data_IF_527232741489
#
_entry.id   IF_527232741489
#
_cell.length_a   1.000
_cell.length_b   1.000
_cell.length_c   1.000
_cell.angle_alpha   90.00
_cell.angle_beta   90.00
_cell.angle_gamma   90.00
#
_symmetry.space_group_name_H-M   'P 1'
#
loop_
_entity.id
_entity.type
_entity.pdbx_description
1 polymer ?
#
# COMPACT_ATOMS: atom_id res chain seq x y z
N UNK A 1 -70.92 12.20 -14.17
CA UNK A 1 -69.89 12.67 -13.47
C UNK A 1 -69.10 11.65 -13.05
N UNK A 2 -67.81 11.43 -14.03
CA UNK A 2 -66.90 10.46 -13.62
C UNK A 2 -66.16 11.06 -13.23
N UNK A 3 -65.49 10.81 -11.99
CA UNK A 3 -63.80 11.61 -11.22
C UNK A 3 -62.69 10.25 -12.00
N UNK A 4 -61.77 10.44 -13.31
CA UNK A 4 -60.75 10.15 -12.94
C UNK A 4 -59.44 10.73 -11.93
N UNK A 5 -59.56 9.59 -11.31
CA UNK A 5 -58.30 9.78 -10.30
C UNK A 5 -56.59 9.48 -11.23
N UNK A 6 -55.90 9.98 -11.27
CA UNK A 6 -54.74 10.04 -11.66
C UNK A 6 -53.64 9.51 -11.36
N UNK A 7 -53.41 8.20 -10.84
CA UNK A 7 -52.07 7.95 -10.24
C UNK A 7 -50.87 8.31 -10.95
N UNK A 8 -50.15 9.58 -10.53
CA UNK A 8 -49.22 9.71 -11.11
C UNK A 8 -47.73 8.47 -10.10
N UNK A 9 -47.33 7.31 -10.87
CA UNK A 9 -45.98 6.14 -9.82
C UNK A 9 -45.15 7.36 -10.24
N UNK A 10 -44.50 7.80 -8.84
CA UNK A 10 -43.19 8.27 -8.63
C UNK A 10 -42.34 7.39 -8.93
N UNK A 11 -41.24 7.03 -10.16
CA UNK A 11 -40.24 6.07 -10.00
C UNK A 11 -39.15 7.02 -9.28
N UNK A 12 -38.55 6.45 -7.83
CA UNK A 12 -37.93 6.57 -7.30
C UNK A 12 -36.53 5.62 -8.34
N UNK A 13 -35.54 6.44 -8.88
CA UNK A 13 -34.43 5.80 -9.35
C UNK A 13 -33.70 5.88 -7.85
N UNK A 14 -33.25 4.42 -7.38
CA UNK A 14 -32.18 4.19 -6.59
C UNK A 14 -31.05 4.21 -7.59
N UNK A 15 -29.97 5.50 -7.94
CA UNK A 15 -29.03 5.42 -8.34
C UNK A 15 -28.00 4.54 -7.10
N UNK A 16 -27.64 3.14 -7.49
CA UNK A 16 -26.44 2.70 -6.72
C UNK A 16 -25.27 3.45 -6.99
N UNK A 17 -24.85 3.46 -5.73
CA UNK A 17 -23.31 4.37 -5.77
C UNK A 17 -22.42 3.11 -7.09
N UNK A 18 -22.63 4.19 -8.03
CA UNK A 18 -21.25 4.36 -8.98
C UNK A 18 -20.14 3.30 -8.52
N UNK A 19 -19.45 2.25 -7.63
CA UNK A 19 -17.98 2.23 -7.21
C UNK A 19 -17.22 2.56 -9.13
N UNK A 20 -16.12 3.91 -8.63
CA UNK A 20 -15.69 4.55 -9.56
C UNK A 20 -14.48 3.75 -9.30
N UNK A 21 -13.72 3.40 -10.49
CA UNK A 21 -12.02 2.97 -10.58
C UNK A 21 -11.52 4.01 -10.29
N UNK A 22 -10.71 3.78 -9.74
CA UNK A 22 -9.78 4.48 -9.35
C UNK A 22 -8.00 5.12 -9.87
N UNK A 23 -7.75 5.62 -10.16
CA UNK A 23 -5.70 6.09 -11.05
C UNK A 23 -5.31 7.25 -9.82
N UNK A 24 -4.24 6.86 -8.99
CA UNK A 24 -3.22 7.38 -7.96
C UNK A 24 -2.22 7.77 -8.60
N UNK A 25 -1.38 8.97 -8.81
CA UNK A 25 -0.36 9.13 -9.57
C UNK A 25 0.40 9.70 -8.62
N UNK A 26 1.40 9.13 -7.71
CA UNK A 26 2.47 9.94 -6.73
C UNK A 26 3.51 9.85 -6.99
N UNK A 27 4.35 10.28 -5.99
CA UNK A 27 5.76 10.69 -6.12
C UNK A 27 6.45 10.49 -5.06
N UNK A 28 7.51 9.44 -4.21
CA UNK A 28 8.08 9.36 -3.23
C UNK A 28 9.81 9.64 -4.03
N UNK A 29 10.41 10.72 -2.41
CA UNK A 29 11.88 11.11 -2.89
C UNK A 29 12.14 10.58 -1.09
N UNK A 30 13.27 10.37 -1.69
CA UNK A 30 14.29 9.55 -0.33
C UNK A 30 15.57 10.46 -0.06
N UNK A 31 16.00 10.66 0.91
CA UNK A 31 17.63 11.10 1.37
C UNK A 31 18.00 10.18 2.74
N UNK A 32 19.34 10.33 3.20
CA UNK A 32 19.99 9.29 4.09
C UNK A 32 20.96 8.44 3.54
N UNK A 33 21.86 8.49 4.76
CA UNK A 33 22.63 7.22 4.90
C UNK A 33 23.68 7.22 3.07
N UNK A 34 23.84 8.62 2.66
CA UNK A 34 24.53 9.04 1.71
C UNK A 34 23.21 8.77 0.41
N UNK A 35 22.18 8.40 0.49
CA UNK A 35 21.55 7.68 -0.68
C UNK A 35 20.48 8.91 -0.88
N UNK A 36 19.78 9.22 -2.40
CA UNK A 36 19.14 9.64 -2.61
C UNK A 36 18.43 9.11 -3.96
N UNK A 37 16.92 9.20 -3.86
CA UNK A 37 16.32 9.06 -5.02
C UNK A 37 14.59 9.29 -5.59
N UNK A 38 14.32 9.24 -6.54
CA UNK A 38 12.87 10.10 -6.47
C UNK A 38 12.47 8.25 -7.84
N UNK A 39 10.91 8.18 -6.59
CA UNK A 39 10.07 6.66 -7.41
C UNK A 39 9.02 7.85 -7.72
N UNK A 40 8.73 7.57 -9.03
CA UNK A 40 7.47 7.75 -9.46
C UNK A 40 6.38 6.72 -9.64
N UNK A 41 5.38 6.65 -8.94
CA UNK A 41 4.53 5.11 -9.33
C UNK A 41 2.77 5.80 -10.18
N UNK A 42 2.81 4.71 -10.20
CA UNK A 42 0.78 4.67 -11.05
C UNK A 42 0.14 3.47 -10.25
N UNK A 43 -0.80 3.83 -9.36
CA UNK A 43 -1.95 2.60 -8.95
C UNK A 43 -3.06 2.71 -9.23
N UNK A 44 -3.66 1.81 -10.17
CA UNK A 44 -4.87 1.73 -10.58
C UNK A 44 -5.75 0.63 -9.51
N UNK A 45 -6.99 0.94 -9.03
CA UNK A 45 -8.34 0.30 -8.47
C UNK A 45 -9.12 0.18 -8.95
N UNK A 46 -9.66 -1.69 -9.15
CA UNK A 46 -10.77 -1.82 -9.57
C UNK A 46 -11.80 -2.98 -8.82
N UNK A 47 -12.44 -2.41 -8.01
CA UNK A 47 -13.10 -3.80 -7.03
C UNK A 47 -11.81 -4.12 -6.24
N UNK A 48 -11.94 -5.16 -6.08
CA UNK A 48 -10.89 -5.95 -5.15
C UNK A 48 -9.53 -6.37 -6.18
N UNK A 49 -9.29 -5.74 -7.45
CA UNK A 49 -7.97 -5.90 -8.26
C UNK A 49 -7.02 -4.38 -7.88
N UNK A 50 -5.85 -4.86 -8.06
CA UNK A 50 -4.95 -3.42 -8.08
C UNK A 50 -3.65 -3.81 -8.82
N UNK A 51 -3.32 -2.85 -9.87
CA UNK A 51 -2.35 -2.84 -10.26
C UNK A 51 -1.49 -1.29 -10.07
N UNK A 52 -0.60 -1.85 -9.94
CA UNK A 52 0.99 -0.65 -9.13
C UNK A 52 2.20 -1.02 -9.81
N UNK A 53 2.45 0.33 -10.80
CA UNK A 53 3.78 0.19 -11.64
C UNK A 53 4.83 1.39 -10.98
N UNK A 54 5.75 0.82 -10.96
CA UNK A 54 6.57 2.01 -10.32
C UNK A 54 8.21 2.20 -11.01
N UNK A 55 8.60 3.66 -11.46
CA UNK A 55 9.26 4.01 -12.11
C UNK A 55 10.64 4.44 -11.06
N UNK A 56 11.84 3.78 -10.60
CA UNK A 56 13.18 4.44 -9.75
C UNK A 56 14.55 4.11 -11.24
N UNK A 57 14.80 5.77 -11.52
CA UNK A 57 15.71 5.27 -12.63
C UNK A 57 15.35 4.76 -13.77
N UNK A 58 16.20 3.54 -13.79
CA UNK A 58 15.77 3.06 -14.74
C UNK A 58 15.41 1.30 -14.97
N UNK A 59 15.05 1.60 -13.74
CA UNK A 59 14.07 0.23 -12.92
C UNK A 59 12.54 0.41 -12.61
N UNK A 60 12.20 -0.23 -14.11
CA UNK A 60 10.50 -0.20 -13.96
C UNK A 60 10.15 -1.83 -13.81
N UNK A 61 8.73 -1.45 -12.53
CA UNK A 61 8.67 -2.55 -11.98
C UNK A 61 6.81 -2.86 -11.99
N UNK A 62 6.15 -3.48 -12.46
CA UNK A 62 4.79 -3.72 -12.33
C UNK A 62 4.70 -4.96 -11.80
N UNK A 63 3.29 -4.92 -10.95
CA UNK A 63 2.37 -5.78 -9.90
C UNK A 63 1.28 -5.69 -10.24
N UNK A 64 0.48 -7.04 -10.26
CA UNK A 64 -1.14 -6.76 -10.27
C UNK A 64 -1.23 -7.62 -8.95
N UNK A 65 -2.23 -7.29 -8.53
CA UNK A 65 -3.09 -7.82 -6.94
C UNK A 65 -4.58 -8.19 -7.26
N UNK A 66 -4.84 -9.45 -7.11
CA UNK A 66 -6.15 -10.27 -7.31
C UNK A 66 -6.61 -10.47 -6.08
N UNK A 67 -7.22 -9.64 -4.68
CA UNK A 67 -7.46 -10.41 -3.95
C UNK A 67 -8.47 -11.17 -3.65
N UNK A 68 -9.51 -11.30 -5.34
CA UNK A 68 -10.13 -12.44 -4.63
C UNK A 68 -9.46 -13.66 -5.04
N UNK A 69 -8.87 -13.69 -6.33
CA UNK A 69 -8.25 -15.00 -6.55
C UNK A 69 -7.19 -15.51 -6.13
N UNK A 70 -6.91 -14.37 -4.78
CA UNK A 70 -5.67 -14.17 -3.23
C UNK A 70 -4.49 -14.33 -4.74
N UNK A 71 -4.37 -14.01 -5.57
CA UNK A 71 -2.75 -14.39 -6.45
C UNK A 71 -2.23 -12.66 -6.62
N UNK A 72 -1.05 -12.84 -6.89
CA UNK A 72 -0.50 -11.85 -7.16
C UNK A 72 0.83 -12.23 -8.14
N UNK A 73 0.89 -10.91 -8.72
CA UNK A 73 1.51 -11.51 -10.50
C UNK A 73 2.71 -10.11 -10.19
N UNK A 74 4.09 -10.44 -10.48
CA UNK A 74 5.24 -9.22 -10.57
C UNK A 74 5.92 -9.84 -11.90
N UNK A 75 5.71 -8.78 -12.66
CA UNK A 75 5.81 -8.56 -14.23
C UNK A 75 6.91 -8.15 -14.49
N UNK A 76 8.05 -8.89 -14.86
CA UNK A 76 9.31 -8.48 -16.11
C UNK A 76 8.90 -8.67 -17.05
N UNK A 77 8.78 -6.72 -17.33
CA UNK A 77 8.71 -6.61 -19.07
C UNK A 77 9.91 -6.67 -19.69
N UNK A 78 10.69 -6.83 -19.37
CA UNK A 78 11.89 -7.13 -20.37
C UNK A 78 12.01 -8.44 -20.91
N UNK A 79 11.51 -9.46 -19.77
CA UNK A 79 11.85 -10.59 -20.20
C UNK A 79 10.24 -11.56 -20.49
N UNK A 80 9.75 -10.37 -20.71
CA UNK A 80 7.70 -11.18 -21.20
C UNK A 80 7.67 -11.73 -19.81
N UNK A 81 7.79 -11.90 -18.78
CA UNK A 81 7.62 -12.87 -17.73
C UNK A 81 6.98 -12.65 -16.48
N UNK A 82 6.30 -12.93 -16.35
CA UNK A 82 5.62 -13.03 -14.19
C UNK A 82 5.26 -13.84 -13.11
N UNK A 83 5.82 -13.48 -12.48
CA UNK A 83 6.42 -14.79 -11.48
C UNK A 83 4.27 -14.63 -10.82
N UNK A 84 3.96 -15.47 -10.51
CA UNK A 84 2.54 -15.51 -10.19
C UNK A 84 2.84 -16.36 -8.53
N UNK A 85 2.32 -15.95 -7.27
CA UNK A 85 2.51 -16.27 -6.32
C UNK A 85 0.99 -16.15 -5.83
N UNK A 86 0.39 -17.78 -4.94
CA UNK A 86 -0.65 -17.60 -4.57
C UNK A 86 -0.50 -17.19 -3.07
N UNK A 87 -0.80 -16.09 -2.64
CA UNK A 87 -1.16 -15.02 -1.45
C UNK A 87 -1.62 -15.97 -0.28
N UNK A 88 -2.81 -16.83 -0.35
CA UNK A 88 -3.25 -17.70 0.73
C UNK A 88 -2.00 -18.40 1.45
N UNK A 89 -1.57 -18.61 0.85
CA UNK A 89 -0.06 -19.98 1.01
C UNK A 89 1.09 -19.14 1.43
N UNK A 90 1.14 -18.04 1.12
CA UNK A 90 1.97 -17.50 1.02
C UNK A 90 2.28 -16.59 2.72
N UNK A 91 1.08 -15.87 3.04
CA UNK A 91 0.48 -15.15 3.79
C UNK A 91 0.62 -16.14 5.54
N UNK A 92 0.48 -17.22 5.14
CA UNK A 92 0.11 -18.27 6.14
C UNK A 92 1.62 -18.93 6.43
N UNK A 93 2.47 -18.94 5.49
CA UNK A 93 3.91 -18.82 5.63
C UNK A 93 4.90 -17.69 6.58
N UNK A 94 4.49 -16.41 5.76
CA UNK A 94 4.81 -15.96 6.63
C UNK A 94 4.17 -15.01 7.86
N UNK A 95 3.09 -15.50 8.50
CA UNK A 95 2.49 -15.84 9.87
C UNK A 95 3.45 -17.24 11.14
N UNK A 96 4.07 -17.65 10.69
CA UNK A 96 5.18 -18.37 11.46
C UNK A 96 6.40 -18.11 11.34
N UNK A 97 6.96 -17.08 10.34
CA UNK A 97 8.19 -16.89 10.51
C UNK A 97 8.59 -15.57 11.72
N UNK A 98 7.66 -14.68 12.32
CA UNK A 98 7.86 -13.89 12.92
C UNK A 98 6.69 -13.69 14.48
N UNK A 99 6.91 -13.89 15.14
CA UNK A 99 6.16 -13.99 16.62
C UNK A 99 5.15 -11.97 16.21
N UNK A 100 4.18 -12.58 16.48
CA UNK A 100 3.06 -11.28 16.10
C UNK A 100 3.94 -9.87 17.47
N UNK A 101 3.78 -10.53 18.64
CA UNK A 101 4.11 -9.42 19.45
C UNK A 101 5.68 -8.31 19.29
N UNK A 102 6.10 -9.14 18.09
CA UNK A 102 7.61 -8.08 18.14
C UNK A 102 7.23 -6.88 16.98
N UNK A 103 6.49 -6.97 16.21
CA UNK A 103 6.20 -5.93 15.12
C UNK A 103 4.87 -5.13 15.25
N UNK A 104 4.90 -3.83 15.40
CA UNK A 104 3.81 -2.80 15.49
C UNK A 104 3.50 -1.85 14.42
N UNK A 105 2.33 -1.72 14.20
CA UNK A 105 2.31 -0.32 13.26
C UNK A 105 1.02 0.23 13.95
N UNK A 106 0.59 1.26 13.89
CA UNK A 106 -0.15 2.54 14.72
C UNK A 106 -0.56 4.14 13.85
N UNK A 107 -1.42 4.31 13.89
CA UNK A 107 -2.06 5.35 12.80
C UNK A 107 -2.85 6.23 13.89
N UNK A 108 -2.59 7.26 14.38
CA UNK A 108 -3.75 8.13 15.42
C UNK A 108 -3.50 9.35 14.97
N UNK A 109 -4.92 9.95 15.02
CA UNK A 109 -5.00 11.11 14.48
C UNK A 109 -4.05 12.34 15.36
N UNK A 110 -3.57 13.35 14.98
CA UNK A 110 -2.52 14.13 15.78
C UNK A 110 -3.72 15.51 15.98
N UNK A 111 -4.92 15.89 15.19
CA UNK A 111 -5.36 17.04 15.32
C UNK A 111 -5.24 17.82 14.10
N UNK A 112 -4.26 17.77 13.55
CA UNK A 112 -3.73 19.21 12.58
C UNK A 112 -4.46 18.83 11.13
N UNK A 113 -4.66 19.90 10.53
CA UNK A 113 -5.13 19.82 9.16
C UNK A 113 -4.59 20.48 8.45
N UNK A 114 -4.69 20.20 7.16
CA UNK A 114 -4.04 21.04 5.98
C UNK A 114 -4.87 20.67 4.32
N UNK A 115 -4.44 21.73 3.49
CA UNK A 115 -4.82 21.66 2.06
C UNK A 115 -3.70 21.03 0.98
N UNK A 116 -3.82 19.67 0.65
CA UNK A 116 -2.82 19.30 -0.25
C UNK A 116 -3.79 18.96 -1.60
N UNK A 117 -3.11 19.52 -2.24
CA UNK A 117 -3.62 19.10 -3.66
C UNK A 117 -5.31 19.79 -4.12
N UNK A 118 -5.67 20.68 -3.63
CA UNK A 118 -6.95 21.40 -3.15
C UNK A 118 -7.78 20.16 -2.68
N UNK A 119 -7.14 19.34 -1.82
CA UNK A 119 -8.15 18.16 -0.75
C UNK A 119 -7.60 18.90 0.56
N UNK A 120 -8.49 19.06 1.10
CA UNK A 120 -8.81 19.26 2.87
C UNK A 120 -8.43 17.69 3.38
N UNK A 121 -7.25 17.90 4.10
CA UNK A 121 -6.32 16.74 4.85
C UNK A 121 -6.38 16.19 6.31
N UNK A 122 -6.55 15.33 7.30
CA UNK A 122 -6.74 15.66 8.72
C UNK A 122 -5.18 14.37 8.55
N UNK A 123 -4.08 15.04 9.91
CA UNK A 123 -2.55 14.38 10.09
C UNK A 123 -3.27 12.81 10.99
N UNK A 124 -2.47 12.38 10.86
CA UNK A 124 -1.97 10.78 11.45
C UNK A 124 -0.39 10.77 11.82
N UNK A 125 -0.12 10.32 12.95
CA UNK A 125 0.73 10.34 13.06
C UNK A 125 1.32 8.47 13.44
N UNK A 126 2.08 8.18 12.41
CA UNK A 126 2.34 6.57 11.97
C UNK A 126 3.69 6.16 12.99
N UNK A 127 3.50 5.03 13.68
CA UNK A 127 4.64 4.81 14.31
C UNK A 127 4.25 3.33 13.44
N UNK A 128 5.88 3.23 13.45
CA UNK A 128 6.21 1.44 12.96
C UNK A 128 7.46 1.01 13.34
N UNK A 129 7.12 -0.19 14.41
CA UNK A 129 8.42 -0.90 14.56
C UNK A 129 8.55 -2.05 14.34
N UNK A 130 9.91 -2.24 14.21
CA UNK A 130 10.15 -3.45 13.25
C UNK A 130 11.07 -4.69 13.82
N UNK A 131 11.31 -5.19 14.32
CA UNK A 131 12.57 -6.02 14.51
C UNK A 131 13.16 -6.64 13.36
N UNK A 132 14.61 -6.18 13.24
CA UNK A 132 14.87 -7.17 11.67
C UNK A 132 16.54 -7.66 12.62
N UNK A 133 16.83 -8.37 11.45
CA UNK A 133 17.91 -8.93 11.63
C UNK A 133 19.30 -8.82 10.45
N UNK A 134 20.71 -8.03 10.72
CA UNK A 134 21.25 -7.87 10.10
C UNK A 134 22.40 -9.00 10.16
N UNK A 135 22.56 -9.74 8.69
CA UNK A 135 24.25 -10.30 8.80
C UNK A 135 23.57 -12.02 8.36
N UNK A 136 22.15 -12.00 8.18
CA UNK A 136 21.45 -13.71 8.26
C UNK A 136 21.10 -14.69 9.58
N UNK A 137 21.06 -15.83 9.22
CA UNK A 137 20.75 -16.45 10.86
C UNK A 137 21.74 -16.59 11.42
N UNK A 138 21.06 -16.01 13.14
CA UNK A 138 22.61 -15.78 13.96
C UNK A 138 22.76 -14.41 13.55
N UNK A 139 22.67 -13.28 13.26
CA UNK A 139 23.20 -12.01 12.69
C UNK A 139 22.64 -11.15 14.04
N UNK A 140 23.15 -10.19 13.63
CA UNK A 140 22.36 -9.06 15.30
C UNK A 140 21.32 -8.33 14.84
N UNK A 141 21.01 -8.48 16.17
CA UNK A 141 19.54 -7.55 16.22
C UNK A 141 19.25 -6.73 16.02
N UNK A 142 18.56 -6.19 15.48
CA UNK A 142 18.28 -4.61 15.38
C UNK A 142 16.70 -4.21 15.66
N UNK A 143 16.74 -2.73 15.73
CA UNK A 143 14.63 -2.42 15.51
C UNK A 143 14.88 -1.45 14.78
N UNK A 144 14.26 -1.38 13.78
CA UNK A 144 13.78 -0.63 12.77
C UNK A 144 12.23 0.38 13.34
N UNK A 145 12.91 1.56 14.00
CA UNK A 145 11.83 2.41 13.90
C UNK A 145 11.16 3.56 12.37
N UNK A 146 10.09 3.41 12.45
CA UNK A 146 9.65 3.94 10.80
C UNK A 146 8.14 4.94 11.42
N UNK A 147 8.99 6.48 12.08
CA UNK A 147 8.17 7.10 12.68
C UNK A 147 7.72 8.57 11.31
N UNK A 148 6.86 9.16 11.48
CA UNK A 148 5.99 10.42 10.75
C UNK A 148 5.06 10.55 11.10
N UNK A 149 4.73 11.88 9.24
CA UNK A 149 3.24 12.04 9.66
C UNK A 149 1.90 11.37 8.30
N UNK A 150 1.05 10.49 7.96
CA UNK A 150 0.07 10.92 6.88
C UNK A 150 -0.96 11.60 7.13
N UNK A 151 -1.29 12.76 5.77
CA UNK A 151 -1.86 13.44 5.43
C UNK A 151 -2.95 12.75 4.54
N UNK A 152 -4.27 12.65 5.37
CA UNK A 152 -5.00 11.49 4.81
C UNK A 152 -6.49 12.28 4.31
N UNK A 153 -6.79 12.50 2.99
CA UNK A 153 -8.38 13.26 2.74
C UNK A 153 -8.99 11.88 2.23
N UNK A 154 -10.20 11.94 3.60
CA UNK A 154 -11.23 11.24 3.50
C UNK A 154 -12.63 11.26 2.54
N UNK A 155 -12.66 12.82 2.21
CA UNK A 155 -13.74 13.79 1.16
C UNK A 155 -13.07 13.26 -0.39
N UNK A 156 -11.87 12.91 -0.48
CA UNK A 156 -11.39 12.73 -2.05
C UNK A 156 -12.14 12.04 -2.82
N UNK A 157 -11.90 12.26 -4.31
CA UNK A 157 -12.81 11.15 -4.57
C UNK A 157 -12.08 9.79 -5.42
N UNK A 158 -12.51 9.04 -5.14
CA UNK A 158 -12.35 7.65 -5.15
C UNK A 158 -11.73 6.81 -3.85
N UNK A 159 -12.14 7.94 -2.58
CA UNK A 159 -11.48 7.85 -1.18
C UNK A 159 -12.13 6.14 -1.13
N UNK A 160 -13.90 5.75 -1.16
CA UNK A 160 -14.16 5.10 -1.00
C UNK A 160 -14.08 3.98 -1.69
N UNK A 161 -13.13 3.60 -3.26
CA UNK A 161 -13.11 2.45 -3.59
C UNK A 161 -11.55 2.12 -3.16
N UNK A 162 -11.17 2.99 -2.55
CA UNK A 162 -9.32 3.05 -2.42
C UNK A 162 -9.45 2.30 -0.99
N UNK A 163 -10.60 2.74 -0.13
CA UNK A 163 -10.74 2.35 1.13
C UNK A 163 -11.06 0.52 1.26
N UNK A 164 -12.27 0.69 0.54
CA UNK A 164 -12.84 -0.35 -0.06
C UNK A 164 -11.92 -1.85 -0.67
N UNK A 165 -10.51 -1.58 -1.15
CA UNK A 165 -10.03 -2.57 -1.42
C UNK A 165 -8.86 -2.85 -0.39
N UNK A 166 -8.62 -1.80 -0.06
CA UNK A 166 -7.17 -2.10 1.13
C UNK A 166 -8.03 -3.01 2.52
N UNK A 167 -9.39 -2.36 2.93
CA UNK A 167 -10.32 -2.95 3.81
C UNK A 167 -10.64 -4.68 3.00
N UNK A 168 -10.59 -4.91 2.20
CA UNK A 168 -10.94 -6.25 1.92
C UNK A 168 -9.83 -7.04 1.28
N UNK A 169 -8.64 -6.70 1.19
CA UNK A 169 -7.73 -7.32 1.00
C UNK A 169 -6.93 -7.56 2.59
N UNK A 170 -7.06 -6.58 3.51
CA UNK A 170 -6.68 -6.58 5.14
C UNK A 170 -7.88 -7.94 5.76
N UNK A 171 -9.11 -7.67 5.36
CA UNK A 171 -9.67 -9.17 5.96
C UNK A 171 -9.70 -10.27 5.33
N UNK A 172 -8.41 -10.44 4.05
CA UNK A 172 -7.73 -11.68 3.76
C UNK A 172 -6.72 -12.12 4.00
N UNK A 173 -6.22 -10.98 5.17
CA UNK A 173 -4.68 -10.86 5.75
C UNK A 173 -3.14 -10.48 4.51
N UNK A 174 -4.04 -9.42 3.61
CA UNK A 174 -2.71 -10.21 2.14
C UNK A 174 -1.60 -8.79 3.10
N UNK A 175 -0.54 -8.96 2.36
CA UNK A 175 0.82 -8.59 2.38
C UNK A 175 1.46 -8.21 1.11
N UNK A 176 1.23 -6.34 1.21
CA UNK A 176 1.52 -5.88 0.40
C UNK A 176 3.02 -5.62 -0.11
N UNK A 177 3.61 -6.37 -0.26
CA UNK A 177 5.11 -6.42 -0.28
C UNK A 177 5.36 -7.68 -1.60
N UNK A 178 6.72 -7.49 -1.91
CA UNK A 178 6.83 -8.63 -3.32
C UNK A 178 7.45 -9.58 -2.16
N UNK A 179 6.89 -11.02 -2.59
CA UNK A 179 7.68 -12.00 -2.12
C UNK A 179 8.37 -12.28 -1.25
N UNK A 180 9.59 -12.04 -2.96
CA UNK A 180 10.95 -12.30 -2.70
C UNK A 180 11.74 -11.61 -1.39
N UNK A 181 11.07 -10.24 -1.59
CA UNK A 181 11.94 -9.25 -0.68
C UNK A 181 11.14 -9.65 0.62
N UNK A 182 10.01 -10.10 0.52
CA UNK A 182 9.44 -10.30 2.41
C UNK A 182 9.89 -11.66 2.80
N UNK A 183 10.05 -12.72 2.14
CA UNK A 183 10.61 -14.00 2.78
C UNK A 183 12.35 -13.45 3.13
N UNK A 184 12.96 -12.63 2.75
CA UNK A 184 14.50 -11.87 3.54
C UNK A 184 14.03 -10.99 4.40
N UNK A 185 12.71 -10.40 4.84
CA UNK A 185 12.31 -9.64 5.66
C UNK A 185 10.53 -9.33 6.30
N UNK A 186 10.28 -10.75 7.26
CA UNK A 186 9.46 -10.99 7.15
C UNK A 186 8.77 -10.02 8.19
N UNK A 187 9.59 -9.44 9.42
CA UNK A 187 9.05 -8.87 9.99
C UNK A 187 8.25 -7.18 9.20
N UNK A 188 9.24 -7.05 8.30
CA UNK A 188 8.71 -5.81 7.58
C UNK A 188 7.50 -5.86 6.82
N UNK A 189 7.49 -7.16 5.97
CA UNK A 189 6.21 -7.63 5.52
C UNK A 189 4.92 -7.02 6.28
N UNK A 190 5.04 -8.25 7.70
CA UNK A 190 4.10 -7.74 8.31
C UNK A 190 3.77 -6.26 8.96
N UNK A 191 4.66 -5.54 9.39
CA UNK A 191 4.28 -4.38 9.50
C UNK A 191 3.75 -3.43 8.34
N UNK A 192 4.00 -4.08 6.98
CA UNK A 192 3.13 -3.20 6.22
C UNK A 192 2.10 -3.32 5.91
N UNK A 193 1.52 -4.82 6.02
CA UNK A 193 0.11 -5.30 6.57
C UNK A 193 -0.29 -4.75 7.46
N UNK A 194 -0.27 -4.58 8.83
CA UNK A 194 -0.87 -3.57 9.82
C UNK A 194 -0.94 -2.37 9.71
N UNK A 195 0.28 -2.00 8.87
CA UNK A 195 0.16 -0.49 8.59
C UNK A 195 -1.33 -0.04 7.47
N UNK A 196 -1.19 -1.41 6.86
CA UNK A 196 -2.39 -1.18 5.43
C UNK A 196 -3.86 -1.82 5.76
N UNK A 197 -3.89 -2.20 7.10
CA UNK A 197 -4.97 -2.69 7.79
C UNK A 197 -5.78 -0.82 8.83
N UNK A 198 -4.82 -0.59 9.42
CA UNK A 198 -4.79 1.01 9.90
C UNK A 198 -5.37 1.99 8.80
N UNK A 199 -4.73 2.11 8.08
CA UNK A 199 -5.07 2.62 6.85
C UNK A 199 -6.42 2.35 6.06
N UNK A 200 -6.82 1.27 6.30
CA UNK A 200 -8.14 0.55 5.68
C UNK A 200 -9.50 1.24 6.61
N UNK A 201 -8.74 0.94 7.96
CA UNK A 201 -9.41 1.43 9.20
C UNK A 201 -10.03 3.28 9.05
N UNK A 202 -9.14 4.02 8.74
CA UNK A 202 -9.37 5.49 8.85
C UNK A 202 -9.94 6.06 7.30
N UNK A 203 -9.80 5.04 5.94
CA UNK A 203 -10.40 5.57 5.31
C UNK A 203 -9.73 6.67 4.56
N UNK A 204 -10.10 7.09 3.44
CA UNK A 204 -9.07 7.67 2.80
C UNK A 204 -8.10 7.48 1.92
N UNK A 205 -7.75 8.40 0.68
CA UNK A 205 -6.59 8.54 0.45
C UNK A 205 -5.21 9.73 0.94
N UNK A 206 -4.43 9.06 1.20
CA UNK A 206 -2.74 9.61 1.53
C UNK A 206 -1.95 10.53 0.57
N UNK A 207 -2.22 11.87 0.96
CA UNK A 207 -1.66 12.83 -0.02
C UNK A 207 -0.67 13.15 0.21
N UNK A 208 -0.05 12.98 1.32
CA UNK A 208 1.74 13.19 1.48
C UNK A 208 1.84 12.25 2.76
N UNK A 209 3.01 11.46 2.74
CA UNK A 209 3.22 10.55 3.81
C UNK A 209 4.90 11.07 3.75
N UNK A 210 4.63 11.37 5.29
CA UNK A 210 6.54 12.08 5.64
C UNK A 210 7.13 10.88 6.78
N UNK A 211 8.32 10.35 6.11
CA UNK A 211 8.60 9.24 7.33
C UNK A 211 10.06 9.06 7.89
N UNK A 212 10.61 9.28 8.57
CA UNK A 212 11.70 8.94 9.35
C UNK A 212 12.11 7.38 9.77
N UNK A 213 13.34 6.79 8.91
CA UNK A 213 13.40 5.50 9.38
C UNK A 213 14.59 5.40 10.07
N UNK A 214 14.65 4.84 11.28
CA UNK A 214 15.87 4.78 12.05
C UNK A 214 16.08 3.33 12.51
N UNK A 215 17.28 2.53 12.01
CA UNK A 215 17.93 1.65 13.15
C UNK A 215 18.52 2.02 14.29
N UNK A 216 17.88 0.83 15.41
CA UNK A 216 18.14 1.04 16.74
C UNK A 216 18.91 -0.65 16.91
N UNK A 217 20.40 -0.90 17.88
CA UNK A 217 21.14 -1.64 18.42
C UNK A 217 21.04 -1.21 19.24
N UNK A 218 21.45 -2.50 19.89
CA UNK A 218 22.00 -2.75 21.82
C UNK A 218 23.42 -2.85 21.49
N UNK A 219 24.23 -2.54 22.95
CA UNK A 219 25.18 -2.73 22.81
C UNK A 219 26.28 -1.82 22.25
N UNK A 220 27.55 -2.60 21.62
CA UNK A 220 28.57 -1.76 21.00
C UNK A 220 27.67 -1.10 19.61
N UNK A 221 26.63 -2.04 19.10
CA UNK A 221 26.20 -1.59 17.75
C UNK A 221 25.10 -0.07 17.64
N UNK A 222 24.60 0.12 19.32
CA UNK A 222 23.91 1.45 19.16
C UNK A 222 24.48 2.49 18.85
N UNK A 223 26.25 2.76 19.54
CA UNK A 223 27.08 3.75 19.00
C UNK A 223 26.90 3.76 17.27
N UNK A 224 27.28 2.47 16.85
CA UNK A 224 27.28 2.70 14.63
C UNK A 224 25.75 3.48 14.43
N UNK A 225 24.49 2.45 14.83
CA UNK A 225 23.16 2.85 13.94
C UNK A 225 23.69 4.44 14.90
N UNK A 226 23.56 5.28 15.87
CA UNK A 226 23.38 6.59 16.13
C UNK A 226 23.94 7.54 14.91
N UNK A 227 25.37 6.87 14.02
CA UNK A 227 26.32 7.50 13.61
C UNK A 227 25.91 7.33 12.19
N UNK A 228 24.95 6.26 12.09
CA UNK A 228 24.40 6.02 10.37
C UNK A 228 23.60 7.45 9.92
N UNK A 229 22.85 7.95 11.14
CA UNK A 229 21.89 8.62 10.88
C UNK A 229 20.40 7.94 10.27
N UNK A 230 19.29 9.07 9.79
CA UNK A 230 18.15 8.57 9.56
C UNK A 230 18.23 8.81 7.86
N UNK A 231 17.09 7.89 7.35
CA UNK A 231 16.38 7.85 5.94
C UNK A 231 15.57 8.43 5.87
N UNK A 232 15.15 9.84 5.49
CA UNK A 232 14.08 10.23 5.33
C UNK A 232 13.29 10.54 4.31
N UNK A 233 11.88 10.03 4.09
CA UNK A 233 10.97 9.46 2.78
C UNK A 233 9.87 10.60 2.90
N UNK A 234 9.63 11.40 1.89
CA UNK A 234 8.34 12.04 1.43
C UNK A 234 7.44 11.21 0.46
N UNK A 235 6.70 10.58 0.36
CA UNK A 235 5.35 10.23 -0.52
C UNK A 235 4.35 11.31 -0.78
N UNK A 236 4.51 11.87 -2.08
CA UNK A 236 3.53 12.92 -2.38
C UNK A 236 1.97 11.89 -3.24
N UNK A 237 0.86 12.20 -3.48
CA UNK A 237 -0.07 11.97 -4.03
C UNK A 237 0.01 13.44 -5.20
N UNK A 238 0.63 13.10 -6.47
CA UNK A 238 0.31 14.52 -7.51
C UNK A 238 -0.54 14.54 -8.05
N UNK A 239 -2.18 13.37 -8.33
CA UNK A 239 -3.36 13.08 -8.89
C UNK A 239 -3.55 11.59 -8.56
N UNK A 240 -5.51 12.41 -8.40
CA UNK A 240 -6.48 11.73 -8.36
C UNK A 240 -7.77 11.26 -8.85
N UNK A 241 -7.76 10.19 -10.40
CA UNK A 241 -8.73 10.22 -11.21
C UNK A 241 -9.59 9.19 -11.24
N UNK A 242 -10.86 9.80 -11.18
CA UNK A 242 -11.84 8.62 -10.97
C UNK A 242 -12.88 8.02 -12.52
N UNK A 243 -12.88 6.97 -12.80
CA UNK A 243 -13.63 6.58 -13.90
C UNK A 243 -13.16 5.25 -14.43
N UNK A 244 -14.02 5.00 -15.54
CA UNK A 244 -14.03 3.29 -15.58
C UNK A 244 -12.23 2.91 -16.49
N UNK A 245 -11.76 1.88 -15.71
CA UNK A 245 -11.15 1.30 -16.10
C UNK A 245 -10.88 -0.28 -16.96
N UNK A 246 -10.32 -0.22 -17.32
CA UNK A 246 -10.28 -1.19 -18.88
C UNK A 246 -10.11 -2.46 -18.41
N UNK A 247 -10.91 -3.60 -18.09
CA UNK A 247 -10.28 -5.35 -17.21
C UNK A 247 -9.32 -5.77 -17.69
N UNK A 248 -8.15 -5.17 -18.85
CA UNK A 248 -7.24 -5.77 -19.31
C UNK A 248 -5.89 -5.44 -18.35
N UNK A 249 -5.98 -4.41 -17.74
CA UNK A 249 -4.67 -3.53 -16.75
C UNK A 249 -5.13 -4.58 -15.90
N UNK A 250 -5.91 -5.27 -15.23
CA UNK A 250 -5.43 -6.55 -14.30
C UNK A 250 -5.31 -7.82 -14.50
N UNK A 251 -5.06 -8.14 -15.62
CA UNK A 251 -4.49 -9.36 -16.58
C UNK A 251 -2.93 -9.23 -17.00
N UNK A 252 -2.73 -10.40 -16.72
CA UNK A 252 -0.88 -10.46 -17.26
C UNK A 252 -1.04 -10.70 -18.76
N UNK A 253 -0.26 -9.74 -19.45
CA UNK A 253 -0.33 -9.74 -21.37
C UNK A 253 0.01 -11.22 -21.32
N UNK A 254 -1.11 -11.53 -22.54
CA UNK A 254 -1.10 -13.01 -22.99
C UNK A 254 0.30 -13.46 -23.67
N UNK A 255 1.19 -12.32 -23.97
CA UNK A 255 2.90 -12.63 -24.53
C UNK A 255 3.68 -13.16 -23.01
N UNK A 256 3.20 -12.80 -22.00
CA UNK A 256 4.41 -12.96 -20.86
C UNK A 256 4.04 -14.58 -20.69
N UNK A 257 5.35 -14.99 -20.37
CA UNK A 257 5.71 -16.51 -19.76
C UNK A 257 4.84 -16.50 -18.13
N UNK A 258 4.40 -17.13 -17.38
CA UNK A 258 3.79 -17.27 -16.23
C UNK A 258 5.43 -18.36 -15.60
N UNK A 259 4.93 -17.85 -14.02
CA UNK A 259 6.32 -18.59 -13.42
C UNK A 259 5.58 -18.95 -12.38
N UNK A 260 4.70 -20.15 -12.09
CA UNK A 260 4.69 -20.39 -10.60
C UNK A 260 5.24 -20.21 -9.59
N UNK A 261 5.58 -19.75 -8.35
CA UNK A 261 6.18 -19.58 -7.30
C UNK A 261 5.75 -19.93 -5.59
N UNK A 262 6.46 -20.44 -5.01
CA UNK A 262 5.91 -20.91 -3.71
C UNK A 262 6.30 -20.20 -2.50
#
# INVERSE_FOLDING_TARGET
MTRQVLFAALAILFSAPVQADVTIKATSTGKGLGMSGTTSAVTYIKGLKMRSEATSGKTNTATIFDVDAQKMYVLDPKKKEADVWDMGAFTQEMSKSVAVSEVSASMKPNGQTKSIGGQNTDGYDVNIVVPATIGGPGGMQITMLLTGTSWIAKGAPGSADYAAFYQGASEKGWIFSDPRAAQGSPGQAKAMAQMYAEFAKIGGIPYETQMDIKAQGEGPMAALMSRMGSVETTTTTDSVETGPLADELFHVPADYKLKQRQ
#
